data_IF_485185472948
#
_entry.id   IF_485185472948
#
_cell.length_a   1.000
_cell.length_b   1.000
_cell.length_c   1.000
_cell.angle_alpha   90.00
_cell.angle_beta   90.00
_cell.angle_gamma   90.00
#
_symmetry.space_group_name_H-M   'P 1'
#
loop_
_entity.id
_entity.type
_entity.pdbx_description
1 polymer ?
#
# COMPACT_ATOMS: atom_id res chain seq x y z
N UNK A 1 3.96 -13.12 -14.75
CA UNK A 1 3.40 -13.75 -13.35
C UNK A 1 3.31 -13.06 -12.36
N UNK A 2 2.03 -12.57 -11.92
CA UNK A 2 2.54 -11.26 -11.05
C UNK A 2 2.58 -10.07 -11.64
N UNK A 3 1.38 -9.55 -12.06
CA UNK A 3 0.81 -8.29 -13.07
C UNK A 3 0.88 -7.40 -12.14
N UNK A 4 0.34 -7.62 -10.88
CA UNK A 4 0.40 -6.62 -9.42
C UNK A 4 0.71 -7.77 -8.20
N UNK A 5 0.68 -6.75 -7.07
CA UNK A 5 1.31 -6.78 -5.70
C UNK A 5 0.52 -8.03 -5.21
N UNK A 6 -0.94 -7.68 -5.57
CA UNK A 6 -1.87 -8.79 -4.49
C UNK A 6 -1.87 -9.84 -5.32
N UNK A 7 -1.77 -10.32 -6.43
CA UNK A 7 -1.39 -11.61 -6.55
C UNK A 7 -0.50 -12.89 -6.23
N UNK A 8 0.52 -11.87 -5.76
CA UNK A 8 1.70 -12.30 -4.82
C UNK A 8 0.86 -12.76 -3.64
N UNK A 9 0.04 -12.27 -3.23
CA UNK A 9 -0.58 -12.79 -1.78
C UNK A 9 -1.38 -13.98 -2.12
N UNK A 10 -1.98 -14.36 -2.69
CA UNK A 10 -3.08 -15.50 -3.97
C UNK A 10 -1.99 -16.55 -3.87
N UNK A 11 -0.67 -16.16 -4.41
CA UNK A 11 -0.12 -17.44 -4.67
C UNK A 11 0.56 -17.92 -3.35
N UNK A 12 1.06 -17.17 -2.29
CA UNK A 12 1.62 -17.96 -0.86
C UNK A 12 0.41 -18.67 -0.11
N UNK A 13 -1.04 -17.40 -0.34
CA UNK A 13 -2.32 -17.94 0.02
C UNK A 13 -2.72 -19.80 -0.71
N UNK A 14 -2.96 -19.43 -1.39
CA UNK A 14 -3.01 -21.08 -2.48
C UNK A 14 -1.99 -22.40 -2.35
N UNK A 15 -0.60 -21.99 -2.14
CA UNK A 15 0.07 -23.10 -1.70
C UNK A 15 1.07 -22.97 -3.48
N UNK A 16 0.47 -22.05 -4.24
CA UNK A 16 0.93 -22.27 -5.37
C UNK A 16 2.68 -21.82 -5.28
N UNK A 17 3.08 -20.96 -4.29
CA UNK A 17 4.69 -20.36 -3.81
C UNK A 17 4.83 -20.69 -2.81
N UNK A 18 5.73 -21.22 -1.79
CA UNK A 18 6.01 -21.32 -0.61
C UNK A 18 6.61 -19.55 0.09
N UNK A 19 7.01 -18.89 -0.23
CA UNK A 19 7.36 -18.20 -0.13
C UNK A 19 6.94 -16.92 -1.27
N UNK A 20 6.32 -15.63 -0.08
CA UNK A 20 6.53 -14.39 -1.27
C UNK A 20 6.45 -13.10 -0.54
N UNK A 21 7.55 -12.03 -1.59
CA UNK A 21 7.61 -11.09 -1.54
C UNK A 21 6.29 -9.52 -1.47
N UNK A 22 5.88 -9.33 -0.48
CA UNK A 22 3.94 -8.80 -0.37
C UNK A 22 4.09 -7.11 0.08
N UNK A 23 3.36 -6.26 -0.32
CA UNK A 23 3.03 -5.19 0.14
C UNK A 23 2.40 -5.98 1.52
N UNK A 24 3.15 -5.18 3.24
CA UNK A 24 2.32 -5.49 4.57
C UNK A 24 1.32 -4.36 4.48
N UNK A 25 0.85 -3.91 3.38
CA UNK A 25 -0.99 -2.93 3.74
C UNK A 25 -1.92 -4.38 3.54
N UNK A 26 -1.50 -5.04 2.57
CA UNK A 26 -2.56 -5.97 1.82
C UNK A 26 -2.96 -7.17 2.98
N UNK A 27 -1.56 -7.64 4.14
CA UNK A 27 -1.38 -8.44 5.05
C UNK A 27 -2.26 -8.04 6.32
N UNK A 28 -2.31 -6.57 6.40
CA UNK A 28 -3.29 -5.88 7.30
C UNK A 28 -4.77 -5.51 7.24
N UNK A 29 -5.14 -5.88 6.04
CA UNK A 29 -6.50 -6.29 4.99
C UNK A 29 -7.24 -7.32 5.50
N UNK A 30 -6.26 -8.30 5.58
CA UNK A 30 -6.85 -9.40 5.21
C UNK A 30 -6.41 -10.31 6.56
N UNK A 31 -7.20 -11.54 7.20
CA UNK A 31 -6.65 -12.17 8.32
C UNK A 31 -5.73 -13.24 7.61
N UNK A 32 -4.69 -12.76 7.90
CA UNK A 32 -3.51 -13.62 7.07
C UNK A 32 -3.41 -15.00 7.61
N UNK A 33 -3.39 -16.14 7.01
CA UNK A 33 -2.84 -17.37 6.74
C UNK A 33 -1.34 -17.27 7.18
N UNK A 34 -0.65 -17.96 8.28
CA UNK A 34 0.39 -18.18 8.23
C UNK A 34 1.36 -17.36 8.91
N UNK A 35 2.73 -16.92 8.48
CA UNK A 35 3.86 -15.92 9.06
C UNK A 35 4.46 -14.68 7.98
N UNK A 36 4.59 -13.75 8.72
CA UNK A 36 5.45 -13.09 7.99
C UNK A 36 6.62 -12.73 8.47
N UNK A 37 7.96 -11.60 7.90
CA UNK A 37 8.98 -11.11 8.61
C UNK A 37 9.02 -9.41 7.69
N UNK A 38 9.22 -8.65 8.28
CA UNK A 38 9.45 -7.34 7.79
C UNK A 38 11.01 -7.28 7.27
N UNK A 39 10.91 -6.79 6.22
CA UNK A 39 12.43 -6.70 5.24
C UNK A 39 12.81 -5.40 6.33
N UNK A 40 14.34 -5.65 6.70
CA UNK A 40 14.99 -4.45 7.35
C UNK A 40 15.14 -3.33 6.54
N UNK A 41 14.51 -2.11 6.64
CA UNK A 41 14.60 -0.82 5.97
C UNK A 41 16.14 -0.37 5.35
N UNK A 42 17.27 -0.74 5.92
CA UNK A 42 18.46 -0.78 5.38
C UNK A 42 18.90 -1.58 4.17
N UNK A 43 18.05 -2.75 4.05
CA UNK A 43 18.21 -3.88 3.26
C UNK A 43 17.43 -3.09 1.56
N UNK A 44 16.93 -1.93 1.37
CA UNK A 44 15.63 -1.83 0.32
C UNK A 44 15.86 -0.42 0.21
N UNK A 45 15.25 0.07 -1.10
CA UNK A 45 15.18 1.88 -1.43
C UNK A 45 14.15 1.77 -0.36
N UNK A 46 13.84 3.10 -0.11
CA UNK A 46 12.15 3.41 0.57
C UNK A 46 11.07 3.70 -0.53
N UNK A 47 10.15 2.93 -0.27
CA UNK A 47 9.29 2.90 -1.69
C UNK A 47 8.32 3.92 -1.56
N UNK A 48 8.60 5.04 -1.99
CA UNK A 48 7.93 6.31 -1.89
C UNK A 48 6.69 5.93 -2.68
N UNK A 49 5.54 6.54 -2.08
CA UNK A 49 4.10 6.65 -3.03
C UNK A 49 3.82 8.09 -2.82
N UNK A 50 3.07 8.47 -3.73
CA UNK A 50 2.52 9.78 -4.08
C UNK A 50 1.57 9.72 -4.94
N UNK A 51 0.66 10.97 -5.11
CA UNK A 51 -0.56 10.82 -6.14
C UNK A 51 -0.19 12.56 -6.63
N UNK A 52 -0.80 12.09 -7.95
CA UNK A 52 -1.04 13.74 -8.67
C UNK A 52 -2.36 13.84 -8.91
N UNK A 53 -2.93 15.15 -9.10
CA UNK A 53 -3.99 15.72 -9.98
C UNK A 53 -3.96 15.50 -11.46
N UNK A 54 -4.82 15.09 -12.41
CA UNK A 54 -4.38 15.28 -13.77
C UNK A 54 -4.80 16.32 -14.48
N UNK A 55 -4.00 16.41 -15.31
CA UNK A 55 -4.60 17.92 -16.22
C UNK A 55 -5.93 17.88 -16.44
N UNK A 56 -6.48 16.92 -16.85
CA UNK A 56 -7.91 16.43 -16.88
C UNK A 56 -8.99 17.70 -15.72
N UNK A 57 -8.30 16.91 -14.51
CA UNK A 57 -9.23 17.33 -13.19
C UNK A 57 -8.90 18.40 -12.25
N UNK A 58 -7.59 19.70 -12.77
CA UNK A 58 -7.06 20.42 -12.63
C UNK A 58 -7.94 21.77 -11.77
N UNK A 59 -8.94 21.54 -12.41
CA UNK A 59 -10.24 22.66 -12.20
C UNK A 59 -11.20 22.32 -11.74
N UNK A 60 -10.97 20.83 -11.10
CA UNK A 60 -12.50 19.97 -10.67
C UNK A 60 -12.39 20.24 -9.49
N UNK A 61 -13.25 20.71 -8.32
CA UNK A 61 -13.42 20.91 -7.40
C UNK A 61 -13.05 19.75 -6.09
N UNK A 62 -14.21 18.51 -6.69
CA UNK A 62 -13.59 17.77 -5.59
C UNK A 62 -12.85 16.65 -5.92
N UNK A 63 -11.74 17.28 -6.51
CA UNK A 63 -10.23 16.64 -7.17
C UNK A 63 -9.70 17.00 -6.15
N UNK A 64 -9.08 18.26 -5.45
CA UNK A 64 -8.53 19.29 -4.84
C UNK A 64 -9.26 18.93 -3.34
N UNK A 65 -10.79 18.91 -3.12
CA UNK A 65 -10.97 17.97 -1.93
C UNK A 65 -10.57 17.04 -1.47
N UNK A 66 -10.53 16.24 -2.56
CA UNK A 66 -10.19 14.51 -2.17
C UNK A 66 -8.70 14.93 -1.90
N UNK A 67 -7.85 15.26 -2.20
CA UNK A 67 -5.85 15.55 -2.42
C UNK A 67 -5.93 16.10 -1.61
N UNK A 68 -6.97 17.33 -0.38
CA UNK A 68 -6.67 17.70 0.78
C UNK A 68 -6.82 16.61 1.98
N UNK A 69 -8.31 15.81 1.56
CA UNK A 69 -8.17 14.93 2.93
C UNK A 69 -6.91 13.76 2.37
N UNK A 70 -6.52 13.56 1.46
CA UNK A 70 -5.67 12.19 1.44
C UNK A 70 -4.72 13.20 2.23
N UNK A 71 -3.88 13.98 2.17
CA UNK A 71 -3.01 14.49 3.21
C UNK A 71 -3.14 14.95 4.34
N UNK A 72 -4.40 14.52 4.89
CA UNK A 72 -5.23 14.96 6.22
C UNK A 72 -4.72 14.43 6.82
N UNK A 73 -4.31 14.43 8.81
CA UNK A 73 -4.09 13.80 9.93
C UNK A 73 -5.09 12.69 9.76
N UNK A 74 -6.56 12.88 9.61
CA UNK A 74 -7.09 11.83 9.30
C UNK A 74 -6.76 10.42 8.61
N UNK A 75 -6.47 10.91 6.94
CA UNK A 75 -6.06 10.42 6.30
C UNK A 75 -4.73 9.72 6.52
N UNK A 76 -3.45 9.93 7.30
CA UNK A 76 -2.22 9.67 7.94
C UNK A 76 -2.76 8.35 8.90
N UNK A 77 -3.50 8.84 9.85
CA UNK A 77 -3.99 7.51 10.55
C UNK A 77 -4.38 6.76 10.15
N UNK A 78 -5.23 6.81 8.61
CA UNK A 78 -5.68 5.35 8.02
C UNK A 78 -4.32 4.51 7.60
N UNK A 79 -3.51 5.33 6.87
CA UNK A 79 -1.98 5.05 5.93
C UNK A 79 -1.38 3.88 6.98
N UNK A 80 -1.19 4.91 8.62
CA UNK A 80 -0.53 4.09 9.44
C UNK A 80 -1.29 2.82 10.27
N UNK A 81 -2.17 2.49 10.33
CA UNK A 81 -3.13 1.67 10.36
C UNK A 81 -3.04 0.60 9.77
N UNK A 82 -2.92 0.65 8.55
CA UNK A 82 -2.29 -0.48 6.99
C UNK A 82 -1.20 -0.43 6.68
N UNK A 83 -0.25 -0.24 7.74
CA UNK A 83 1.41 0.09 7.62
C UNK A 83 2.28 0.20 6.67
N UNK A 84 1.84 1.59 6.99
CA UNK A 84 2.73 2.76 5.52
C UNK A 84 3.07 3.61 6.93
N UNK A 85 4.08 4.50 5.93
CA UNK A 85 4.90 5.37 7.19
C UNK A 85 4.69 6.87 6.71
N UNK A 86 4.17 7.87 7.50
CA UNK A 86 3.57 9.54 6.94
C UNK A 86 4.25 10.15 7.92
N UNK A 87 5.55 10.51 7.18
CA UNK A 87 6.29 11.42 7.97
C UNK A 87 5.96 12.87 7.51
#
# INVERSE_FOLDING_TARGET
MGDNIAQSVQFVDSGAADIGLVAFSLLKETQQKGAYLIIDSSKHLPLKQSFVITKYAKNKPLAQKFADFITSENAKKIFEKYGFTTK
#
